data_IF_558429669412
#
_entry.id   IF_558429669412
#
_cell.length_a   1.000
_cell.length_b   1.000
_cell.length_c   1.000
_cell.angle_alpha   90.00
_cell.angle_beta   90.00
_cell.angle_gamma   90.00
#
_symmetry.space_group_name_H-M   'P 1'
#
loop_
_entity.id
_entity.type
_entity.pdbx_description
1 polymer ?
#
# COMPACT_ATOMS: atom_id res chain seq x y z
N UNK A 1 8.55 -6.96 -1.64
CA UNK A 1 8.32 -7.83 -2.64
C UNK A 1 7.12 -6.62 -3.62
N UNK A 2 6.73 -7.26 -4.93
CA UNK A 2 6.52 -6.31 -6.29
C UNK A 2 5.70 -7.31 -7.22
N UNK A 3 4.53 -6.93 -7.65
CA UNK A 3 3.51 -7.31 -8.69
C UNK A 3 4.64 -7.80 -9.95
N UNK A 4 4.01 -8.48 -10.66
CA UNK A 4 4.56 -9.44 -12.11
C UNK A 4 4.18 -8.25 -13.12
N UNK A 5 4.46 -6.58 -12.66
CA UNK A 5 4.19 -5.69 -13.75
C UNK A 5 5.57 -5.69 -14.60
N UNK A 6 5.61 -5.57 -16.06
CA UNK A 6 7.10 -5.54 -16.85
C UNK A 6 7.81 -4.59 -16.30
N UNK A 7 7.68 -3.36 -15.91
CA UNK A 7 9.01 -3.00 -15.17
C UNK A 7 9.76 -2.81 -14.13
N UNK A 8 8.96 -3.58 -13.36
CA UNK A 8 9.44 -4.53 -12.08
C UNK A 8 10.23 -5.71 -12.27
N UNK A 9 10.00 -6.35 -13.39
CA UNK A 9 10.68 -8.07 -13.96
C UNK A 9 11.96 -7.78 -14.02
N UNK A 10 12.59 -6.74 -14.11
CA UNK A 10 14.20 -6.29 -14.12
C UNK A 10 14.76 -6.68 -15.54
N UNK A 11 13.42 -7.00 -16.43
CA UNK A 11 13.86 -7.38 -17.80
C UNK A 11 15.29 -7.03 -18.58
N UNK A 12 15.71 -7.49 -19.59
CA UNK A 12 16.55 -6.93 -20.51
C UNK A 12 16.23 -5.86 -21.18
N UNK A 13 15.09 -5.85 -21.34
CA UNK A 13 14.17 -4.24 -22.07
C UNK A 13 14.13 -3.35 -20.60
N UNK A 14 13.91 -3.20 -19.30
CA UNK A 14 13.84 -2.42 -18.66
C UNK A 14 14.90 -2.60 -17.28
N UNK A 15 15.87 -2.35 -16.99
CA UNK A 15 16.89 -2.98 -16.37
C UNK A 15 16.85 -1.53 -15.24
N UNK A 16 15.97 -0.63 -15.12
CA UNK A 16 16.33 0.44 -13.92
C UNK A 16 16.26 0.05 -12.58
N UNK A 17 15.19 -0.54 -12.46
CA UNK A 17 14.74 -1.22 -11.27
C UNK A 17 15.42 -1.83 -10.56
N UNK A 18 16.43 -2.74 -11.68
CA UNK A 18 16.93 -3.89 -11.27
C UNK A 18 18.69 -3.14 -10.67
N UNK A 19 19.01 -2.15 -11.59
CA UNK A 19 20.07 -1.42 -11.15
C UNK A 19 19.98 -0.52 -9.94
N UNK A 20 18.99 -0.01 -10.04
CA UNK A 20 18.83 0.82 -7.96
C UNK A 20 18.38 -0.58 -7.32
N UNK A 21 18.22 -1.53 -7.72
CA UNK A 21 18.52 -2.67 -6.55
C UNK A 21 19.55 -3.18 -6.19
N UNK A 22 20.58 -3.46 -7.39
CA UNK A 22 22.09 -3.91 -6.65
C UNK A 22 22.60 -2.90 -6.51
N UNK A 23 22.71 -1.57 -6.63
CA UNK A 23 23.31 -0.43 -6.08
C UNK A 23 22.85 -0.16 -4.33
N UNK A 24 21.22 -1.01 -3.83
CA UNK A 24 21.07 -0.77 -2.81
C UNK A 24 21.40 -2.26 -1.96
N UNK A 25 21.78 -3.00 -2.36
CA UNK A 25 21.48 -4.46 -2.14
C UNK A 25 20.27 -5.20 -1.69
N UNK A 26 19.43 -4.81 -2.57
CA UNK A 26 18.10 -5.06 -2.22
C UNK A 26 17.89 -6.39 -3.04
N UNK A 27 17.30 -7.09 -2.49
CA UNK A 27 16.74 -8.51 -3.39
C UNK A 27 14.76 -8.25 -3.43
N UNK A 28 14.68 -8.73 -4.86
CA UNK A 28 13.49 -8.40 -5.10
C UNK A 28 12.45 -9.64 -5.35
N UNK A 29 11.32 -9.69 -4.14
CA UNK A 29 10.69 -10.78 -4.12
C UNK A 29 9.63 -10.34 -5.12
N UNK A 30 8.92 -10.97 -6.40
CA UNK A 30 7.42 -11.60 -6.88
C UNK A 30 6.27 -11.90 -6.19
N UNK A 31 5.48 -11.54 -6.58
CA UNK A 31 4.31 -11.92 -6.47
C UNK A 31 3.72 -12.79 -7.83
N UNK A 32 2.85 -14.10 -7.92
CA UNK A 32 2.60 -14.90 -9.15
C UNK A 32 1.79 -14.14 -10.06
N UNK A 33 1.63 -14.14 -11.49
CA UNK A 33 0.59 -13.29 -12.10
C UNK A 33 -1.02 -13.57 -11.65
N UNK A 34 -1.60 -12.53 -11.59
CA UNK A 34 -2.93 -12.39 -11.07
C UNK A 34 -3.12 -12.54 -9.87
N UNK A 35 -2.37 -12.20 -8.57
CA UNK A 35 -2.04 -12.66 -7.88
C UNK A 35 -2.03 -11.75 -6.66
N UNK A 36 -3.27 -10.52 -6.98
CA UNK A 36 -3.22 -9.19 -6.36
C UNK A 36 -3.43 -9.88 -4.39
N UNK A 37 -3.81 -10.42 -4.24
CA UNK A 37 -4.41 -10.45 -2.59
C UNK A 37 -2.94 -11.21 -1.78
N UNK A 38 -1.86 -12.12 -2.30
CA UNK A 38 -0.87 -12.04 -1.66
C UNK A 38 -0.11 -10.97 -1.63
N UNK A 39 -0.28 -9.55 -2.25
CA UNK A 39 0.38 -8.81 -1.86
C UNK A 39 -0.30 -7.87 -0.65
N UNK A 40 0.45 -8.05 0.56
CA UNK A 40 -0.19 -6.65 1.76
C UNK A 40 -0.37 -5.90 1.47
N UNK A 41 0.10 -4.68 0.33
CA UNK A 41 -0.71 -3.48 0.04
C UNK A 41 -1.75 -3.39 -0.45
N UNK A 42 -3.08 -4.47 -0.53
CA UNK A 42 -3.93 -4.42 -1.35
C UNK A 42 -4.44 -4.31 -0.53
N UNK A 43 -4.68 -4.58 1.10
CA UNK A 43 -5.39 -4.90 1.90
C UNK A 43 -4.93 -3.03 2.51
N UNK A 44 -4.30 -2.50 2.52
CA UNK A 44 -4.32 -1.27 2.78
C UNK A 44 -4.65 -0.28 2.12
N UNK A 45 -4.25 -0.68 0.51
CA UNK A 45 -5.04 0.18 -0.56
C UNK A 45 -6.49 0.42 -0.80
N UNK A 46 -6.71 -0.88 -0.50
CA UNK A 46 -8.40 -1.41 -0.18
C UNK A 46 -9.17 -0.39 1.21
N UNK A 47 -8.54 0.03 2.19
CA UNK A 47 -8.91 0.78 3.61
C UNK A 47 -8.75 2.46 2.61
N UNK A 48 -7.41 2.41 1.99
CA UNK A 48 -7.34 4.35 1.63
C UNK A 48 -8.09 4.21 0.81
N UNK A 49 -8.70 3.47 -0.51
CA UNK A 49 -9.78 3.86 -1.38
C UNK A 49 -10.97 4.03 -0.76
N UNK A 50 -11.63 3.34 0.17
CA UNK A 50 -12.73 3.66 1.27
C UNK A 50 -12.70 5.16 1.51
N UNK A 51 -11.67 5.84 2.16
CA UNK A 51 -11.11 6.88 2.50
C UNK A 51 -11.35 8.12 1.42
N UNK A 52 -10.63 7.98 0.14
CA UNK A 52 -10.58 8.50 -1.10
C UNK A 52 -11.74 9.20 -1.85
N UNK A 53 -12.54 7.43 -1.74
CA UNK A 53 -13.59 7.88 -2.30
C UNK A 53 -14.95 7.75 -1.90
N UNK A 54 -14.96 7.30 -0.64
CA UNK A 54 -16.31 7.23 0.34
C UNK A 54 -16.18 8.37 1.40
N UNK A 55 -15.23 8.66 1.45
CA UNK A 55 -15.04 10.21 2.63
C UNK A 55 -14.34 11.41 2.07
N UNK A 56 -15.50 12.31 1.99
CA UNK A 56 -15.33 13.43 1.40
C UNK A 56 -14.99 14.47 0.23
N UNK A 57 -15.99 14.71 -0.49
CA UNK A 57 -15.66 15.83 -1.58
C UNK A 57 -13.80 16.34 -1.58
N UNK A 58 -13.05 15.97 -1.99
CA UNK A 58 -11.75 16.83 -2.07
C UNK A 58 -12.02 17.56 -2.89
N UNK A 59 -11.62 18.94 -2.92
CA UNK A 59 -11.70 19.60 -4.13
C UNK A 59 -10.62 19.95 -4.91
N UNK A 60 -9.81 18.80 -4.76
CA UNK A 60 -8.56 19.05 -5.81
C UNK A 60 -7.68 17.72 -5.66
N UNK A 61 -6.66 17.92 -6.87
CA UNK A 61 -5.95 16.86 -6.82
C UNK A 61 -4.50 16.86 -5.18
N UNK A 62 -4.40 18.31 -5.33
CA UNK A 62 -3.93 18.73 -4.04
C UNK A 62 -4.15 18.26 -2.42
N UNK A 63 -5.54 18.51 -2.21
CA UNK A 63 -6.01 18.34 -1.54
C UNK A 63 -6.18 16.87 -1.16
N UNK A 64 -6.56 16.01 -2.08
CA UNK A 64 -6.48 14.42 -1.81
C UNK A 64 -5.26 13.83 -1.69
N UNK A 65 -3.99 14.38 -2.13
CA UNK A 65 -2.57 14.01 -1.64
C UNK A 65 -2.44 14.32 -0.40
N UNK A 66 -2.78 15.23 0.43
CA UNK A 66 -2.76 15.71 1.71
C UNK A 66 -3.77 14.94 2.76
N UNK A 67 -4.88 14.47 2.23
CA UNK A 67 -5.72 13.46 2.83
C UNK A 67 -4.98 12.15 3.51
N UNK A 68 -4.51 11.74 2.13
CA UNK A 68 -3.53 10.18 2.51
C UNK A 68 -2.94 10.32 3.78
N UNK A 69 -1.58 12.09 3.74
CA UNK A 69 -0.80 12.08 4.83
C UNK A 69 -1.71 11.71 6.15
N UNK A 70 -3.18 12.56 6.34
CA UNK A 70 -3.49 12.88 7.28
C UNK A 70 -3.93 11.57 8.09
N UNK A 71 -4.22 10.74 7.31
CA UNK A 71 -4.97 9.25 7.90
C UNK A 71 -4.00 8.53 8.48
N UNK A 72 -2.76 8.74 8.51
CA UNK A 72 -1.53 8.13 8.88
C UNK A 72 -1.40 8.50 10.18
N UNK A 73 -1.55 9.83 10.58
CA UNK A 73 -1.58 10.41 11.93
C UNK A 73 -2.63 10.46 13.01
N UNK A 74 -3.64 9.54 12.70
CA UNK A 74 -4.82 9.21 13.78
C UNK A 74 -4.34 8.17 14.79
N UNK A 75 -4.09 7.43 14.93
CA UNK A 75 -3.95 6.62 15.68
C UNK A 75 -3.05 6.72 17.21
N UNK A 76 -3.45 7.74 18.37
CA UNK A 76 -3.12 7.27 19.15
C UNK A 76 -4.25 7.73 20.18
N UNK A 77 -4.92 8.52 20.27
CA UNK A 77 -6.10 8.34 21.36
C UNK A 77 -7.40 7.35 21.11
N UNK A 78 -7.35 6.31 21.61
CA UNK A 78 -8.33 5.55 21.74
C UNK A 78 -8.91 4.96 23.46
N UNK A 79 -9.17 5.73 24.02
CA UNK A 79 -9.81 4.76 25.34
C UNK A 79 -10.52 3.86 25.22
N UNK A 80 -9.85 3.10 26.48
CA UNK A 80 -9.99 1.73 26.77
C UNK A 80 -11.53 1.63 26.38
N UNK A 81 -12.22 1.15 25.43
CA UNK A 81 -13.60 0.33 25.45
C UNK A 81 -13.30 -1.49 25.75
N UNK A 82 -13.56 -1.49 26.79
CA UNK A 82 -13.84 -3.00 27.62
C UNK A 82 -13.74 -4.00 26.63
N UNK A 83 -13.41 -4.90 27.25
CA UNK A 83 -13.05 -6.58 26.98
C UNK A 83 -14.86 -6.24 27.18
N UNK A 84 -15.06 -7.44 25.62
CA UNK A 84 -15.95 -8.03 25.42
C UNK A 84 -16.44 -9.28 24.07
N UNK A 85 -14.70 -9.89 23.43
CA UNK A 85 -15.29 -10.82 22.87
C UNK A 85 -13.86 -11.95 23.47
N UNK A 86 -14.28 -12.79 24.52
CA UNK A 86 -13.74 -14.16 24.39
C UNK A 86 -14.71 -15.56 23.74
N UNK A 87 -14.10 -16.09 22.95
CA UNK A 87 -14.86 -17.47 22.64
C UNK A 87 -15.07 -17.37 21.39
N UNK A 88 -14.84 -18.32 20.63
CA UNK A 88 -14.59 -19.61 20.31
C UNK A 88 -12.98 -19.75 19.42
#
# INVERSE_FOLDING_TARGET
>A
MCDYYSPHLTTKRCRRVADRADVNSVEIAYTPTDHSWFNRIEAQFTALRYLALDSTDQPGHKARGAAGFAATSADETSTPVTSAYARW
#
